data_IF_683817594114
#
_entry.id   IF_683817594114
#
_cell.length_a   1.000
_cell.length_b   1.000
_cell.length_c   1.000
_cell.angle_alpha   90.00
_cell.angle_beta   90.00
_cell.angle_gamma   90.00
#
_symmetry.space_group_name_H-M   'P 1'
#
loop_
_entity.id
_entity.type
_entity.pdbx_description
1 polymer ?
#
# COMPACT_ATOMS: atom_id res chain seq x y z
N UNK A 1 -20.20 19.72 12.63
CA UNK A 1 -19.85 19.37 10.28
C UNK A 1 -19.37 17.94 10.13
N UNK A 2 -20.58 17.05 9.52
CA UNK A 2 -20.08 15.74 9.09
C UNK A 2 -19.13 15.97 8.60
N UNK A 3 -18.50 15.17 8.67
CA UNK A 3 -17.33 13.98 8.04
C UNK A 3 -18.22 13.87 6.71
N UNK A 4 -18.44 14.05 5.46
CA UNK A 4 -18.64 13.15 4.12
C UNK A 4 -18.05 11.93 4.34
N UNK A 5 -18.42 10.92 4.28
CA UNK A 5 -18.22 9.65 4.22
C UNK A 5 -17.49 9.62 2.99
N UNK A 6 -16.17 9.23 2.57
CA UNK A 6 -15.66 9.08 1.43
C UNK A 6 -16.03 7.93 1.14
N UNK A 7 -16.02 7.81 -0.61
CA UNK A 7 -16.51 6.65 -1.39
C UNK A 7 -16.25 5.45 -0.55
N UNK A 8 -16.58 4.16 -0.47
CA UNK A 8 -16.24 2.95 0.53
C UNK A 8 -14.70 2.55 0.19
N UNK A 9 -14.30 2.43 1.18
CA UNK A 9 -13.06 1.58 1.15
C UNK A 9 -13.04 0.53 0.67
N UNK A 10 -12.33 -0.25 -0.43
CA UNK A 10 -12.14 -1.30 -0.61
C UNK A 10 -10.93 -2.44 0.14
N UNK A 11 -11.35 -3.42 0.61
CA UNK A 11 -10.56 -3.63 1.29
C UNK A 11 -9.50 -4.95 0.43
N UNK A 12 -8.40 -4.69 0.88
CA UNK A 12 -7.31 -5.54 0.19
C UNK A 12 -6.57 -6.42 1.16
N UNK A 13 -6.21 -7.60 0.59
CA UNK A 13 -5.39 -8.68 1.47
C UNK A 13 -3.99 -8.51 0.86
N UNK A 14 -2.87 -8.43 1.92
CA UNK A 14 -1.41 -7.98 1.65
C UNK A 14 -0.99 -9.56 1.11
N UNK A 15 0.09 -9.18 -0.04
CA UNK A 15 0.48 -10.75 -0.13
C UNK A 15 2.33 -10.41 -0.69
N UNK A 16 2.75 -11.28 0.06
CA UNK A 16 3.91 -11.14 0.05
C UNK A 16 4.71 -12.32 -0.66
N UNK A 17 5.13 -11.88 -2.28
CA UNK A 17 6.26 -12.93 -3.03
C UNK A 17 6.69 -14.35 -2.36
N UNK A 18 7.50 -13.66 -1.54
CA UNK A 18 8.12 -14.86 -1.05
C UNK A 18 7.37 -15.46 0.14
N UNK A 19 7.23 -17.12 -0.07
CA UNK A 19 6.60 -18.16 -0.13
C UNK A 19 7.09 -18.39 1.48
N UNK A 20 8.21 -18.19 1.98
CA UNK A 20 8.74 -18.56 3.24
C UNK A 20 7.96 -17.27 4.25
N UNK A 21 8.31 -16.20 4.16
CA UNK A 21 7.86 -14.69 4.40
C UNK A 21 6.07 -15.24 4.73
N UNK A 22 5.32 -15.76 3.94
CA UNK A 22 3.93 -16.00 4.34
C UNK A 22 3.15 -16.09 5.76
N UNK A 23 3.90 -17.55 6.78
CA UNK A 23 3.37 -17.71 7.80
C UNK A 23 4.13 -16.78 8.69
N UNK A 24 5.09 -15.79 8.48
CA UNK A 24 6.41 -14.92 9.50
C UNK A 24 5.48 -13.97 9.68
N UNK A 25 5.51 -13.14 10.73
CA UNK A 25 5.21 -11.89 11.35
C UNK A 25 6.68 -11.07 12.01
N UNK A 26 7.70 -11.28 11.62
CA UNK A 26 8.88 -10.56 11.85
C UNK A 26 8.98 -9.64 10.66
N UNK A 27 10.09 -8.78 11.47
CA UNK A 27 10.89 -7.29 10.85
C UNK A 27 10.97 -7.39 9.25
N UNK A 28 12.09 -8.90 9.30
CA UNK A 28 12.15 -9.42 8.17
C UNK A 28 10.98 -10.02 7.27
N UNK A 29 10.77 -10.13 7.18
CA UNK A 29 9.13 -10.67 6.63
C UNK A 29 8.25 -9.24 6.19
N UNK A 30 8.69 -8.40 6.83
CA UNK A 30 7.27 -7.03 7.15
C UNK A 30 7.69 -6.62 5.31
N UNK A 31 6.87 -6.18 4.84
CA UNK A 31 6.25 -5.33 3.87
C UNK A 31 6.26 -3.90 4.00
N UNK A 32 7.16 -3.02 3.24
CA UNK A 32 7.32 -1.64 3.43
C UNK A 32 5.54 -0.70 3.25
N UNK A 33 4.91 0.26 3.99
CA UNK A 33 4.25 0.67 3.36
C UNK A 33 4.91 2.19 2.82
N UNK A 34 4.95 3.06 1.67
CA UNK A 34 5.48 4.13 1.66
C UNK A 34 5.11 5.39 1.68
N UNK A 35 5.88 6.47 2.04
CA UNK A 35 5.08 8.12 2.66
C UNK A 35 4.56 8.52 1.11
N UNK A 36 5.49 8.20 -0.40
CA UNK A 36 5.28 8.59 -1.35
C UNK A 36 5.18 7.94 -2.56
N UNK A 37 4.32 7.47 -3.36
CA UNK A 37 4.13 6.46 -4.42
C UNK A 37 4.91 7.18 -5.81
N UNK A 38 5.60 7.97 -5.72
CA UNK A 38 6.34 8.19 -6.53
C UNK A 38 8.09 8.41 -6.35
N UNK A 39 8.26 8.25 -5.20
CA UNK A 39 9.55 7.87 -4.49
C UNK A 39 10.13 6.50 -4.60
N UNK A 40 11.38 6.00 -4.29
CA UNK A 40 12.03 4.62 -4.55
C UNK A 40 10.96 4.09 -3.35
N UNK A 41 10.59 2.55 -3.53
CA UNK A 41 10.39 2.07 -2.85
C UNK A 41 11.29 1.19 -1.72
N UNK A 42 11.21 1.00 -0.56
CA UNK A 42 12.29 0.33 0.24
C UNK A 42 13.67 1.12 0.92
N UNK A 43 12.91 2.68 0.21
CA UNK A 43 14.49 3.72 0.68
C UNK A 43 13.67 3.86 2.11
N UNK A 44 14.99 4.07 3.29
CA UNK A 44 14.60 4.63 4.59
C UNK A 44 13.52 5.98 4.77
N UNK A 45 13.65 6.58 4.13
CA UNK A 45 13.43 8.21 3.99
C UNK A 45 11.51 8.49 3.40
N UNK A 46 11.48 6.65 2.49
CA UNK A 46 10.14 7.06 1.90
C UNK A 46 9.34 6.21 2.84
N UNK A 47 9.59 5.49 4.07
CA UNK A 47 8.68 4.84 4.84
C UNK A 47 7.74 4.98 5.72
N UNK A 48 6.42 4.89 5.53
CA UNK A 48 5.58 5.15 6.59
C UNK A 48 4.97 3.93 7.72
N UNK A 49 5.10 3.12 7.46
CA UNK A 49 5.50 1.69 8.04
C UNK A 49 5.49 0.26 7.52
N UNK A 50 4.99 -0.45 8.15
CA UNK A 50 4.52 -2.02 7.96
C UNK A 50 3.36 -2.80 7.85
N UNK A 51 3.64 -3.69 6.52
CA UNK A 51 2.43 -4.53 7.11
C UNK A 51 3.07 -6.13 6.51
N UNK A 52 2.34 -6.89 7.00
CA UNK A 52 2.48 -8.83 6.65
C UNK A 52 1.61 -9.07 5.60
N UNK A 53 2.32 -10.64 5.40
CA UNK A 53 1.44 -10.99 4.63
C UNK A 53 -0.05 -11.34 5.06
N UNK A 54 -0.93 -11.55 4.87
CA UNK A 54 -2.36 -12.18 4.98
C UNK A 54 -3.26 -10.39 5.75
N UNK A 55 -2.63 -9.35 5.99
CA UNK A 55 -2.99 -8.52 6.42
C UNK A 55 -4.01 -7.68 5.61
N UNK A 56 -5.70 -7.47 6.32
CA UNK A 56 -6.52 -6.56 5.15
C UNK A 56 -6.05 -5.44 5.88
N UNK A 57 -6.38 -4.47 4.37
CA UNK A 57 -5.87 -3.06 4.88
C UNK A 57 -7.33 -2.73 3.91
N UNK A 58 -7.49 -0.94 3.89
CA UNK A 58 -8.79 -0.49 3.47
C UNK A 58 -7.78 0.49 2.29
N UNK A 59 -8.51 -0.32 1.14
CA UNK A 59 -8.09 1.27 0.08
C UNK A 59 -8.95 2.27 -0.30
N UNK A 60 -8.39 3.13 -0.22
CA UNK A 60 -9.11 4.36 -0.32
C UNK A 60 -9.22 5.01 -1.83
N UNK A 61 -7.78 4.86 -2.33
CA UNK A 61 -8.00 5.47 -3.57
C UNK A 61 -6.11 4.22 -4.39
N UNK A 62 -6.67 4.65 -5.72
CA UNK A 62 -5.21 4.09 -6.42
C UNK A 62 -4.37 4.92 -7.56
N UNK A 63 -3.35 5.26 -7.43
CA UNK A 63 -2.66 5.62 -8.83
C UNK A 63 -2.36 4.89 -9.64
N UNK A 64 -1.65 4.77 -11.13
CA UNK A 64 -2.02 4.35 -11.69
C UNK A 64 -0.23 4.01 -12.33
N UNK A 65 0.59 5.39 -12.34
CA UNK A 65 1.33 5.98 -12.84
C UNK A 65 2.58 6.19 -11.64
N UNK A 66 2.49 5.61 -10.88
CA UNK A 66 3.46 5.47 -9.42
C UNK A 66 4.96 5.08 -10.12
N UNK A 67 5.36 5.17 -8.89
CA UNK A 67 7.06 4.44 -9.51
C UNK A 67 6.86 3.19 -9.41
N UNK A 68 7.93 2.49 -11.00
CA UNK A 68 7.60 1.04 -10.89
C UNK A 68 8.09 0.30 -9.81
N UNK A 69 7.31 -0.55 -9.38
CA UNK A 69 8.02 -1.70 -8.63
C UNK A 69 8.32 -3.17 -9.21
N UNK A 70 9.33 -3.88 -8.84
CA UNK A 70 9.12 -5.19 -8.84
C UNK A 70 9.30 -6.32 -7.69
N UNK A 71 8.77 -7.17 -7.79
CA UNK A 71 8.34 -8.42 -6.41
C UNK A 71 9.73 -9.19 -6.97
N UNK A 72 9.74 -9.88 -5.45
CA UNK A 72 10.86 -10.90 -5.68
C UNK A 72 10.32 -12.11 -6.54
N UNK A 73 9.13 -12.00 -7.29
CA UNK A 73 8.66 -13.04 -8.29
C UNK A 73 9.01 -12.43 -9.53
N UNK A 74 9.66 -11.62 -9.91
CA UNK A 74 9.98 -10.71 -11.05
C UNK A 74 8.16 -9.38 -11.58
N UNK A 75 7.44 -9.96 -10.72
CA UNK A 75 6.00 -9.12 -11.42
C UNK A 75 6.39 -7.63 -10.75
N UNK A 76 5.89 -6.97 -12.17
CA UNK A 76 5.87 -5.54 -12.10
C UNK A 76 4.71 -4.22 -11.79
N UNK A 77 4.60 -3.40 -11.09
CA UNK A 77 3.60 -2.90 -10.92
C UNK A 77 4.15 -1.07 -10.99
N UNK A 78 3.10 -0.09 -11.54
CA UNK A 78 3.05 1.19 -11.39
C UNK A 78 2.09 1.30 -10.66
N UNK A 79 0.72 0.58 -10.25
CA UNK A 79 -0.11 1.00 -8.94
C UNK A 79 0.24 0.99 -7.93
N UNK A 80 -0.35 2.31 -7.32
CA UNK A 80 0.24 2.34 -5.43
C UNK A 80 -1.34 2.41 -4.96
N UNK A 81 -1.60 1.78 -4.09
CA UNK A 81 -2.73 1.94 -3.42
C UNK A 81 -2.71 2.57 -2.10
N UNK A 82 -3.50 3.89 -2.21
CA UNK A 82 -3.57 4.43 -0.80
C UNK A 82 -4.03 3.94 0.27
N UNK A 83 -3.54 3.06 1.01
CA UNK A 83 -4.31 2.55 2.66
C UNK A 83 -4.63 2.82 3.47
N UNK A 84 -5.60 2.58 4.55
CA UNK A 84 -5.85 2.91 5.88
C UNK A 84 -5.93 1.89 6.29
N UNK A 85 -5.65 1.63 7.68
CA UNK A 85 -5.78 0.69 8.45
C UNK A 85 -5.20 -0.89 7.99
N UNK A 86 -3.61 -0.37 8.64
CA UNK A 86 -3.09 -1.98 8.54
C UNK A 86 -1.81 -1.97 9.93
N UNK A 87 -1.96 -3.03 10.16
CA UNK A 87 -0.82 -2.96 11.70
C UNK A 87 -1.22 -3.86 12.60
N UNK A 88 -0.66 -4.35 13.33
CA UNK A 88 -0.88 -5.59 14.49
C UNK A 88 -1.33 -4.84 15.90
N UNK A 89 -0.78 -3.19 15.94
CA UNK A 89 -1.01 -2.57 16.79
C UNK A 89 -1.20 -1.43 16.72
N UNK A 90 -1.48 -0.59 15.53
CA UNK A 90 -1.46 1.03 15.48
C UNK A 90 -2.02 0.90 13.93
N UNK A 91 -3.19 1.69 13.77
CA UNK A 91 -3.64 2.26 11.52
C UNK A 91 -2.45 2.75 11.24
N UNK A 92 -1.79 1.87 10.40
CA UNK A 92 -0.63 3.08 9.34
C UNK A 92 -1.44 3.50 8.18
N UNK A 93 -1.58 4.70 7.84
CA UNK A 93 -1.65 5.11 6.23
C UNK A 93 -0.91 5.18 5.69
N UNK A 94 -0.64 4.74 4.07
CA UNK A 94 0.83 4.51 3.39
C UNK A 94 0.29 4.15 2.14
N UNK A 95 1.40 4.09 1.14
CA UNK A 95 1.10 3.55 -0.06
C UNK A 95 1.45 2.50 -0.47
N UNK A 96 0.57 0.93 -0.67
CA UNK A 96 0.76 0.04 -0.85
C UNK A 96 1.23 -0.22 -2.10
N UNK A 97 2.35 -0.77 -2.60
CA UNK A 97 2.36 -0.67 -4.21
C UNK A 97 1.98 -2.39 -4.47
N UNK A 98 0.92 -2.37 -5.54
CA UNK A 98 0.09 -3.14 -6.65
C UNK A 98 0.51 -4.56 -6.95
N UNK A 99 1.95 -4.73 -6.80
CA UNK A 99 2.77 -6.41 -6.62
C UNK A 99 2.34 -6.96 -4.87
N UNK A 100 2.29 -6.08 -4.51
CA UNK A 100 2.05 -6.21 -2.49
C UNK A 100 0.42 -6.54 -2.54
N UNK A 101 -0.38 -6.80 -3.38
CA UNK A 101 -1.35 -7.40 -3.29
C UNK A 101 -1.80 -8.70 -4.78
N UNK A 102 -3.05 -9.13 -4.09
CA UNK A 102 -3.92 -10.20 -5.32
C UNK A 102 -5.17 -9.47 -5.89
N UNK A 103 -4.85 -8.17 -5.29
CA UNK A 103 -6.45 -7.34 -5.55
C UNK A 103 -7.17 -7.93 -7.21
N UNK A 104 -8.42 -8.00 -7.25
CA UNK A 104 -9.20 -7.96 -8.25
C UNK A 104 -10.08 -7.56 -8.34
N UNK A 105 -10.37 -6.44 -7.26
CA UNK A 105 -11.77 -5.28 -7.02
C UNK A 105 -11.12 -4.20 -7.60
N UNK A 106 -11.97 -3.40 -8.44
CA UNK A 106 -12.03 -2.28 -9.15
C UNK A 106 -11.29 -1.13 -7.50
N UNK A 107 -10.61 -0.17 -8.02
CA UNK A 107 -10.83 0.81 -6.60
C UNK A 107 -10.29 1.53 -7.19
N UNK A 108 -11.10 3.03 -6.87
CA UNK A 108 -11.27 4.11 -7.90
C UNK A 108 -9.83 5.15 -7.44
N UNK A 109 -9.99 6.00 -8.82
CA UNK A 109 -8.70 6.71 -8.85
C UNK A 109 -8.58 7.40 -8.01
N UNK A 110 -7.21 7.90 -7.09
CA UNK A 110 -6.90 9.18 -6.25
C UNK A 110 -7.45 10.23 -6.98
N UNK A 111 -7.94 11.50 -6.82
CA UNK A 111 -8.25 12.70 -6.67
C UNK A 111 -6.50 13.60 -6.94
N UNK A 112 -6.66 14.72 -7.78
CA UNK A 112 -5.40 15.46 -7.67
C UNK A 112 -5.16 16.15 -6.20
N UNK A 113 -6.02 16.13 -5.83
CA UNK A 113 -5.55 16.32 -4.13
C UNK A 113 -5.18 15.42 -2.99
N UNK A 114 -5.44 14.66 -2.87
CA UNK A 114 -5.02 13.13 -2.63
C UNK A 114 -3.60 12.44 -3.51
N UNK A 115 -3.50 12.63 -4.36
CA UNK A 115 -2.15 12.31 -5.10
C UNK A 115 -1.25 13.35 -4.48
N UNK A 116 -1.31 14.72 -4.69
CA UNK A 116 -0.64 15.62 -4.36
C UNK A 116 0.07 15.77 -3.11
N UNK A 117 -0.97 15.41 -2.06
CA UNK A 117 -0.80 14.92 -0.38
C UNK A 117 0.21 13.90 -0.28
N UNK A 118 0.03 13.00 -1.08
CA UNK A 118 1.15 11.64 -1.01
C UNK A 118 2.22 12.00 -1.22
N UNK A 119 2.76 13.37 -2.58
CA UNK A 119 4.01 13.44 -2.67
C UNK A 119 4.50 14.88 -1.75
N UNK A 120 3.70 15.21 -0.88
CA UNK A 120 4.12 16.40 0.23
C UNK A 120 5.15 15.55 2.16
N UNK A 121 4.42 13.85 1.99
CA UNK A 121 4.71 13.33 2.56
C UNK A 121 6.26 12.36 2.84
#
# INVERSE_FOLDING_TARGET
>A
DGRLAGPPAVTLTVHNAEEACRPLRTLECALGLAKDPYRSYGSPDNRAGRVWHGDRVSAVCVVADGRLVRDEAGITSRRWYLVSGGGAVVPVDGWLPGVRTRNTTEVRECSAAETAEGRRS
#
